data_IF_734272019547
#
_entry.id   IF_734272019547
#
_cell.length_a   1.000
_cell.length_b   1.000
_cell.length_c   1.000
_cell.angle_alpha   90.00
_cell.angle_beta   90.00
_cell.angle_gamma   90.00
#
_symmetry.space_group_name_H-M   'P 1'
#
loop_
_entity.id
_entity.type
_entity.pdbx_description
1 polymer ?
#
# COMPACT_ATOMS: atom_id res chain seq x y z
N UNK A 1 -7.21 1.22 29.13
CA UNK A 1 -6.35 1.12 28.15
C UNK A 1 -6.25 0.23 27.49
N UNK A 2 -5.93 1.01 25.62
CA UNK A 2 -5.85 0.53 24.83
C UNK A 2 -5.11 -0.44 24.85
N UNK A 3 -5.68 -1.82 23.93
CA UNK A 3 -4.78 -3.02 23.72
C UNK A 3 -4.02 -2.65 22.41
N UNK A 4 -2.79 -3.36 22.61
CA UNK A 4 -1.52 -3.53 21.41
C UNK A 4 -2.58 -4.05 20.09
N UNK A 5 -3.31 -4.68 20.65
CA UNK A 5 -4.34 -5.47 19.29
C UNK A 5 -5.20 -3.93 18.82
N UNK A 6 -6.19 -3.50 19.72
CA UNK A 6 -6.85 -2.04 19.40
C UNK A 6 -6.09 -1.30 18.15
N UNK A 7 -5.07 -1.11 18.63
CA UNK A 7 -3.92 0.07 18.39
C UNK A 7 -3.98 -0.45 16.56
N UNK A 8 -3.74 -1.91 16.56
CA UNK A 8 -3.40 -2.30 15.55
C UNK A 8 -4.69 -2.23 14.28
N UNK A 9 -5.72 -2.39 15.32
CA UNK A 9 -6.90 -2.70 14.49
C UNK A 9 -7.32 -1.18 13.92
N UNK A 10 -6.92 -0.13 15.03
CA UNK A 10 -7.42 1.32 14.23
C UNK A 10 -6.47 1.60 13.08
N UNK A 11 -5.12 1.20 13.21
CA UNK A 11 -4.51 1.35 12.19
C UNK A 11 -5.16 0.84 10.56
N UNK A 12 -5.44 -0.79 10.60
CA UNK A 12 -6.00 -1.11 9.97
C UNK A 12 -7.24 0.24 9.36
N UNK A 13 -8.24 -0.05 10.07
CA UNK A 13 -9.28 0.90 9.58
C UNK A 13 -9.03 2.31 8.83
N UNK A 14 -8.07 2.77 9.56
CA UNK A 14 -7.23 4.42 8.67
C UNK A 14 -6.95 3.78 7.76
N UNK A 15 -6.07 2.44 7.27
CA UNK A 15 -5.66 2.12 5.91
C UNK A 15 -6.79 1.93 5.13
N UNK A 16 -7.30 1.21 5.72
CA UNK A 16 -9.22 0.91 5.06
C UNK A 16 -9.55 2.46 4.03
N UNK A 17 -9.76 3.86 5.06
CA UNK A 17 -10.30 4.77 4.68
C UNK A 17 -9.35 5.29 3.29
N UNK A 18 -8.19 5.07 3.83
CA UNK A 18 -6.83 6.10 2.33
C UNK A 18 -7.21 5.24 1.50
N UNK A 19 -7.50 3.46 1.29
CA UNK A 19 -7.08 2.79 0.28
C UNK A 19 -8.19 2.75 -0.87
N UNK A 20 -9.74 3.11 -0.18
CA UNK A 20 -11.00 3.63 -0.85
C UNK A 20 -10.41 4.45 -2.44
N UNK A 21 -9.88 5.43 -2.10
CA UNK A 21 -9.35 6.66 -3.21
C UNK A 21 -7.73 6.27 -3.13
N UNK A 22 -7.10 4.97 -3.70
CA UNK A 22 -5.89 5.01 -4.01
C UNK A 22 -5.34 6.00 -5.10
N UNK A 23 -4.69 6.76 -4.06
CA UNK A 23 -3.80 8.07 -4.43
C UNK A 23 -2.76 7.73 -4.49
N UNK A 24 -1.28 7.63 -5.38
CA UNK A 24 -0.18 7.36 -4.56
C UNK A 24 0.59 7.55 -3.49
N UNK A 25 0.25 8.77 -2.62
CA UNK A 25 -0.14 9.39 -1.72
C UNK A 25 -0.40 8.58 -0.53
N UNK A 26 -1.75 8.48 -0.61
CA UNK A 26 -2.60 7.44 0.18
C UNK A 26 -1.91 6.19 0.14
N UNK A 27 -1.19 5.22 -0.31
CA UNK A 27 -0.35 4.23 -0.53
C UNK A 27 0.75 4.38 0.31
N UNK A 28 1.42 4.96 -0.13
CA UNK A 28 2.64 5.51 1.21
C UNK A 28 2.26 5.40 2.33
N UNK A 29 1.19 6.62 2.70
CA UNK A 29 0.87 6.81 3.74
C UNK A 29 -0.02 4.83 4.31
N UNK A 30 -0.48 4.61 3.65
CA UNK A 30 -1.15 2.85 4.26
C UNK A 30 0.36 2.09 4.33
N UNK A 31 1.22 2.18 3.79
CA UNK A 31 2.04 1.67 4.17
C UNK A 31 2.88 1.79 5.34
N UNK A 32 3.17 2.82 5.66
CA UNK A 32 3.85 3.20 7.05
C UNK A 32 2.40 2.92 8.08
N UNK A 33 1.59 3.16 7.94
CA UNK A 33 0.36 2.88 8.82
C UNK A 33 0.23 0.78 9.03
N UNK A 34 0.23 0.32 8.24
CA UNK A 34 0.71 -1.28 7.92
C UNK A 34 1.92 -1.56 9.57
N UNK A 35 3.25 -0.89 9.10
CA UNK A 35 4.39 -1.12 9.43
C UNK A 35 3.95 -0.36 11.45
N UNK A 36 3.20 0.20 11.31
CA UNK A 36 2.73 0.90 12.99
C UNK A 36 1.80 -0.60 13.35
N UNK A 37 1.07 -0.94 12.46
CA UNK A 37 0.07 -1.98 12.72
C UNK A 37 0.81 -3.25 12.85
N UNK A 38 1.93 -3.42 12.08
CA UNK A 38 2.70 -4.95 12.80
C UNK A 38 3.62 -4.75 13.56
N UNK A 39 4.21 -3.42 14.10
CA UNK A 39 4.72 -3.07 15.57
C UNK A 39 3.97 -3.45 16.50
N UNK A 40 2.50 -2.89 16.97
CA UNK A 40 1.75 -3.07 17.55
C UNK A 40 1.08 -4.66 17.47
N UNK A 41 1.18 -5.28 16.92
CA UNK A 41 1.06 -7.33 16.68
C UNK A 41 2.31 -7.90 17.21
N UNK A 42 3.12 -7.37 17.55
CA UNK A 42 4.65 -8.10 17.43
C UNK A 42 4.25 -7.56 19.02
N UNK A 43 4.10 -6.20 19.09
CA UNK A 43 4.13 -6.12 20.98
C UNK A 43 2.97 -6.91 21.78
N UNK A 44 1.96 -7.36 20.98
CA UNK A 44 0.75 -7.96 21.27
C UNK A 44 1.02 -9.10 21.84
N UNK A 45 1.65 -9.98 20.36
CA UNK A 45 2.50 -11.60 20.92
C UNK A 45 3.43 -11.61 21.73
N UNK A 46 4.34 -10.49 21.78
CA UNK A 46 5.46 -10.23 23.21
C UNK A 46 4.62 -10.24 24.31
N UNK A 47 3.42 -9.76 24.73
CA UNK A 47 2.73 -9.60 25.59
C UNK A 47 2.35 -10.71 26.05
N UNK A 48 1.75 -11.63 25.23
CA UNK A 48 0.97 -13.16 25.28
C UNK A 48 2.05 -14.36 26.10
N UNK A 49 3.42 -13.90 25.21
CA UNK A 49 4.26 -15.07 25.67
C UNK A 49 4.64 -14.98 26.84
N UNK A 50 4.52 -13.13 27.60
CA UNK A 50 5.01 -13.16 28.97
C UNK A 50 3.40 -13.56 30.35
N UNK A 51 3.02 -14.08 29.45
CA UNK A 51 1.32 -14.42 30.35
C UNK A 51 0.42 -13.41 30.49
N UNK A 52 0.11 -12.63 29.51
CA UNK A 52 -0.31 -11.65 29.22
C UNK A 52 -1.94 -12.26 28.89
N UNK A 53 -2.74 -11.67 29.23
CA UNK A 53 -4.33 -12.26 28.79
C UNK A 53 -4.71 -12.28 27.46
N UNK A 54 -5.04 -13.62 26.64
CA UNK A 54 -5.79 -13.59 25.61
C UNK A 54 -6.39 -12.33 25.26
N UNK A 55 -6.24 -11.35 24.64
CA UNK A 55 -7.91 -10.64 23.50
C UNK A 55 -9.06 -11.56 23.64
N UNK A 56 -9.79 -10.93 23.76
CA UNK A 56 -11.05 -11.72 23.61
C UNK A 56 -11.49 -12.43 22.28
N UNK A 57 -11.82 -13.24 22.26
CA UNK A 57 -11.99 -13.92 20.49
C UNK A 57 -12.55 -13.59 19.61
N UNK A 58 -13.57 -12.31 20.07
CA UNK A 58 -13.89 -11.59 19.13
C UNK A 58 -13.11 -10.83 18.59
N UNK A 59 -12.26 -9.89 19.64
CA UNK A 59 -11.23 -9.18 18.97
C UNK A 59 -10.45 -9.61 18.22
N UNK A 60 -9.61 -10.50 18.42
CA UNK A 60 -9.04 -11.32 17.19
C UNK A 60 -9.93 -11.63 16.01
N UNK A 61 -11.14 -11.81 15.88
CA UNK A 61 -12.26 -11.89 14.85
C UNK A 61 -11.65 -10.91 13.84
N UNK A 62 -12.13 -9.67 14.89
CA UNK A 62 -12.29 -8.76 14.22
C UNK A 62 -10.54 -7.87 13.46
N UNK A 63 -10.07 -8.28 14.43
CA UNK A 63 -8.15 -8.12 13.42
C UNK A 63 -8.45 -8.63 12.32
N UNK A 64 -8.30 -10.17 12.15
CA UNK A 64 -8.63 -10.90 11.40
C UNK A 64 -9.09 -10.47 10.07
N UNK A 65 -10.30 -9.99 10.15
CA UNK A 65 -11.11 -9.42 9.02
C UNK A 65 -10.67 -8.46 8.42
N UNK A 66 -10.46 -7.20 9.61
CA UNK A 66 -9.38 -5.83 9.10
C UNK A 66 -8.30 -6.46 8.08
N UNK A 67 -7.08 -7.12 8.74
CA UNK A 67 -6.35 -7.37 7.87
C UNK A 67 -6.59 -7.68 6.36
N UNK A 68 -7.76 -9.26 6.11
CA UNK A 68 -8.11 -9.90 5.19
C UNK A 68 -8.88 -8.60 3.63
N UNK A 69 -9.24 -7.20 4.80
CA UNK A 69 -9.61 -6.33 3.63
C UNK A 69 -8.79 -5.27 3.34
N UNK A 70 -8.07 -5.02 4.05
CA UNK A 70 -6.55 -4.17 3.86
C UNK A 70 -6.15 -4.80 2.81
N UNK A 71 -6.12 -5.82 2.84
CA UNK A 71 -5.04 -7.03 1.76
C UNK A 71 -5.56 -6.56 0.69
N UNK A 72 -6.86 -7.01 0.06
CA UNK A 72 -7.45 -6.99 -0.60
C UNK A 72 -7.34 -5.10 -1.01
N UNK A 73 -7.56 -4.28 -0.34
CA UNK A 73 -7.67 -3.14 -0.86
C UNK A 73 -6.11 -2.64 -1.71
N UNK A 74 -5.07 -3.01 -0.87
CA UNK A 74 -3.89 -2.70 -1.02
C UNK A 74 -3.38 -3.06 -2.59
N UNK A 75 -3.64 -4.61 -2.85
CA UNK A 75 -3.64 -5.24 -4.05
C UNK A 75 -4.02 -4.55 -4.98
N UNK A 76 -5.45 -4.30 -4.78
CA UNK A 76 -6.59 -3.54 -5.75
C UNK A 76 -5.86 -1.83 -6.35
N UNK A 77 -5.19 -1.77 -4.70
CA UNK A 77 -4.72 -0.25 -5.15
C UNK A 77 -3.44 -0.30 -5.91
N UNK A 78 -2.47 -1.49 -5.87
CA UNK A 78 -1.29 -1.40 -6.47
C UNK A 78 -1.13 -1.85 -8.03
N UNK A 79 -2.49 -2.36 -8.48
CA UNK A 79 -3.03 -2.79 -9.34
C UNK A 79 -3.03 -1.87 -10.22
N UNK A 80 -4.09 -0.92 -9.34
CA UNK A 80 -4.66 0.73 -10.08
C UNK A 80 -3.31 1.49 -10.88
N UNK A 81 -2.34 1.50 -9.65
CA UNK A 81 -0.96 2.26 -9.96
C UNK A 81 -0.29 1.60 -11.02
N UNK A 82 0.00 0.29 -11.18
CA UNK A 82 0.45 -0.17 -12.15
C UNK A 82 -0.27 0.25 -13.60
N UNK A 83 -1.38 -0.21 -13.56
CA UNK A 83 -1.91 0.08 -14.73
C UNK A 83 -1.83 1.60 -15.16
N UNK A 84 -2.11 2.90 -14.10
CA UNK A 84 -1.79 3.79 -14.25
C UNK A 84 -0.47 4.23 -14.77
N UNK A 85 0.81 3.86 -14.79
CA UNK A 85 2.37 4.20 -14.71
C UNK A 85 2.48 3.42 -16.33
N UNK A 86 1.49 2.11 -17.03
CA UNK A 86 1.73 1.50 -18.09
C UNK A 86 0.88 2.63 -19.46
N UNK A 87 0.07 3.63 -18.95
CA UNK A 87 -0.69 4.15 -19.50
C UNK A 87 0.31 5.56 -20.08
N UNK A 88 0.52 6.21 -18.53
CA UNK A 88 1.43 6.75 -18.88
C UNK A 88 3.22 6.85 -19.69
N UNK A 89 3.45 5.58 -19.12
CA UNK A 89 5.05 5.00 -19.76
C UNK A 89 4.15 4.68 -21.78
N UNK A 90 3.13 4.18 -21.74
CA UNK A 90 2.48 4.46 -23.10
C UNK A 90 2.26 5.69 -23.92
N UNK A 91 1.86 6.77 -23.10
CA UNK A 91 1.54 8.02 -23.54
C UNK A 91 3.02 8.68 -23.88
N UNK A 92 4.42 8.82 -23.33
CA UNK A 92 5.65 9.20 -23.06
C UNK A 92 6.35 8.59 -24.21
N UNK A 93 6.17 6.86 -24.44
CA UNK A 93 6.58 6.17 -25.59
C UNK A 93 6.26 6.48 -27.03
N UNK A 94 6.48 7.51 -27.88
CA UNK A 94 5.98 7.31 -28.92
C UNK A 94 7.09 6.41 -30.11
N UNK A 95 6.03 5.38 -30.68
CA UNK A 95 6.86 4.45 -31.67
C UNK A 95 7.48 5.27 -32.56
N UNK A 96 8.38 5.58 -33.04
CA UNK A 96 8.42 6.19 -34.36
C UNK A 96 8.87 4.86 -35.07
N UNK A 97 8.41 4.77 -36.58
CA UNK A 97 8.49 3.97 -37.32
C UNK A 97 10.04 3.29 -37.68
N UNK A 98 11.68 3.62 -36.87
CA UNK A 98 12.29 2.51 -36.30
C UNK A 98 12.61 1.84 -35.35
N UNK A 99 11.60 1.52 -34.65
CA UNK A 99 11.74 0.78 -33.48
C UNK A 99 12.67 1.74 -32.41
N UNK A 100 12.81 2.68 -32.63
CA UNK A 100 13.34 3.77 -31.36
C UNK A 100 12.27 4.33 -30.28
N UNK A 101 12.67 3.80 -29.14
CA UNK A 101 11.78 4.53 -28.04
C UNK A 101 12.14 5.98 -27.60
N UNK A 102 11.69 6.91 -28.31
CA UNK A 102 11.43 8.30 -28.11
C UNK A 102 10.79 8.48 -26.96
N UNK A 103 11.44 8.92 -25.91
CA UNK A 103 10.80 9.91 -24.75
C UNK A 103 10.44 10.65 -25.32
N UNK A 104 8.72 11.13 -25.30
CA UNK A 104 8.27 12.64 -25.44
C UNK A 104 8.50 13.43 -24.28
N UNK A 105 9.59 14.63 -24.90
CA UNK A 105 9.86 16.00 -23.91
C UNK A 105 9.04 17.09 -24.46
N UNK A 106 8.41 17.43 -23.79
CA UNK A 106 7.42 18.98 -24.14
C UNK A 106 8.01 20.26 -24.60
N UNK A 107 9.10 20.08 -23.59
CA UNK A 107 10.23 21.37 -23.95
C UNK A 107 11.65 20.62 -23.45
N UNK A 108 12.58 20.96 -24.76
CA UNK A 108 13.52 20.85 -25.01
C UNK A 108 14.13 18.97 -25.77
N UNK A 109 14.41 19.56 -27.17
CA UNK A 109 15.20 18.67 -28.15
C UNK A 109 15.24 17.05 -27.79
N UNK A 110 15.42 16.57 -28.74
CA UNK A 110 15.41 15.10 -28.53
C UNK A 110 16.63 14.62 -28.06
N UNK A 111 17.22 13.88 -27.04
CA UNK A 111 18.27 13.28 -26.81
C UNK A 111 18.24 12.23 -26.84
N UNK A 112 19.15 12.01 -28.05
CA UNK A 112 19.44 10.77 -28.94
C UNK A 112 20.43 9.97 -27.64
N UNK A 113 19.57 8.84 -26.85
CA UNK A 113 20.52 8.10 -26.21
C UNK A 113 20.59 6.87 -27.11
N UNK A 114 22.16 6.65 -27.10
CA UNK A 114 22.74 5.74 -28.24
C UNK A 114 23.41 4.65 -27.11
N UNK A 115 22.85 3.29 -27.42
CA UNK A 115 23.49 2.47 -26.39
C UNK A 115 24.91 2.04 -26.91
#
# INVERSE_FOLDING_TARGET
METQLGIALERLRAMERLLISATPEAIDQAEALLQEAAGAVLEYRAALEKGGAPSEEAEVGEFRKACNRVMKLLEGARRAQWVRLRLLTSLTQTYTARAEAKNWSPWRGTVNVRM
#
